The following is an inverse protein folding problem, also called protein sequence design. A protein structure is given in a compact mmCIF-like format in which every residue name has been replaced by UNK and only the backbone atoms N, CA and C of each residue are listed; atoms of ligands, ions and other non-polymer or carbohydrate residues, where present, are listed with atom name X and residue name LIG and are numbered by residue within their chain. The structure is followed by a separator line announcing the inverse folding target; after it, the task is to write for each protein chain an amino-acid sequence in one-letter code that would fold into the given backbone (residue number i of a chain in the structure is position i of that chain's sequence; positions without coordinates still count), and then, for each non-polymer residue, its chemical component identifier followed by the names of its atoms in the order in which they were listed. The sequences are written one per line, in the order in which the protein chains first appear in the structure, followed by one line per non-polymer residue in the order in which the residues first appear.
data_IF_791007187851
#
_entry.id   IF_791007187851
#
_cell.length_a   1.000
_cell.length_b   1.000
_cell.length_c   1.000
_cell.angle_alpha   90.00
_cell.angle_beta   90.00
_cell.angle_gamma   90.00
#
_symmetry.space_group_name_H-M   'P 1'
#
loop_
_entity.id
_entity.type
_entity.pdbx_description
1 polymer ?
#
# COMPACT_ATOMS: atom_id res chain seq x y z
N UNK A 1 25.03 8.60 9.72
CA UNK A 1 25.46 9.63 10.80
C UNK A 1 26.96 8.73 10.92
N UNK A 2 28.19 9.34 10.35
CA UNK A 2 29.59 8.63 10.84
C UNK A 2 29.70 8.22 12.40
N UNK A 3 28.85 9.61 13.09
CA UNK A 3 29.36 9.63 14.52
C UNK A 3 28.21 8.46 15.23
N UNK A 4 27.50 9.36 15.08
CA UNK A 4 26.35 8.30 16.39
C UNK A 4 25.64 7.19 15.33
N UNK A 5 25.81 6.97 14.48
CA UNK A 5 25.16 5.83 13.92
C UNK A 5 23.84 5.56 13.18
N UNK A 6 23.09 6.04 13.42
CA UNK A 6 22.03 6.39 13.34
C UNK A 6 21.67 6.66 11.59
N UNK A 7 20.62 6.24 11.09
CA UNK A 7 20.33 6.07 9.65
C UNK A 7 18.71 7.39 9.94
N UNK A 8 19.30 7.34 8.40
CA UNK A 8 18.26 8.49 7.64
C UNK A 8 17.84 8.58 6.16
N UNK A 9 17.03 8.72 6.22
CA UNK A 9 16.56 8.67 4.60
C UNK A 9 17.06 9.85 3.81
N UNK A 10 17.39 10.05 2.92
CA UNK A 10 18.17 10.75 1.95
C UNK A 10 17.00 12.37 1.37
N UNK A 11 16.01 11.73 1.49
CA UNK A 11 15.22 12.59 0.82
C UNK A 11 14.43 13.74 1.96
N UNK A 12 14.71 13.14 2.96
CA UNK A 12 14.10 13.66 4.38
C UNK A 12 14.76 14.33 5.65
N UNK A 13 16.09 14.47 4.93
CA UNK A 13 17.21 14.82 5.86
C UNK A 13 17.11 16.40 6.52
N UNK A 14 16.39 17.35 6.06
CA UNK A 14 16.00 18.37 6.14
C UNK A 14 15.05 18.72 7.48
N UNK A 15 14.15 17.90 7.54
CA UNK A 15 13.17 17.21 8.46
C UNK A 15 13.53 16.43 9.79
N UNK A 16 14.65 15.73 9.43
CA UNK A 16 15.16 14.51 10.67
C UNK A 16 16.10 15.22 11.56
N UNK A 17 15.28 14.67 12.91
CA UNK A 17 16.08 15.18 13.94
C UNK A 17 17.43 14.00 14.60
N UNK A 18 18.47 14.54 14.95
CA UNK A 18 19.39 13.83 15.38
C UNK A 18 19.14 13.10 16.78
N UNK A 19 19.15 11.70 16.95
CA UNK A 19 18.79 11.26 18.36
C UNK A 19 19.75 11.75 19.46
N UNK A 20 20.54 12.45 19.19
CA UNK A 20 21.33 12.90 20.17
C UNK A 20 21.07 14.63 20.65
N UNK A 21 20.24 14.88 19.73
CA UNK A 21 19.78 16.43 19.93
C UNK A 21 19.80 17.10 19.24
N UNK A 22 18.47 17.59 18.48
CA UNK A 22 18.52 19.03 17.74
C UNK A 22 18.54 18.30 16.05
N UNK A 23 18.02 19.39 14.91
CA UNK A 23 18.13 19.23 13.85
C UNK A 23 19.23 18.45 13.22
N UNK A 24 19.14 17.55 12.21
CA UNK A 24 20.56 17.53 11.26
C UNK A 24 21.31 18.70 10.58
N UNK A 25 20.38 19.83 9.97
CA UNK A 25 20.89 20.99 9.88
C UNK A 25 22.17 21.60 10.88
N UNK A 26 21.35 21.44 12.14
CA UNK A 26 22.46 22.07 13.36
C UNK A 26 22.95 20.76 13.88
N UNK A 27 23.40 19.62 13.84
CA UNK A 27 24.16 18.58 14.36
C UNK A 27 25.36 19.16 14.60
N UNK A 28 26.27 19.77 15.24
CA UNK A 28 27.88 19.06 15.00
C UNK A 28 28.65 18.44 14.05
N UNK A 29 28.15 17.01 14.16
CA UNK A 29 29.03 16.59 13.30
C UNK A 29 27.79 16.40 12.08
N UNK A 30 28.44 16.88 11.08
CA UNK A 30 27.62 16.75 9.77
C UNK A 30 28.40 16.08 8.82
N UNK A 31 28.93 14.80 9.11
CA UNK A 31 29.50 14.02 8.74
C UNK A 31 28.62 12.79 8.61
N UNK A 32 28.08 13.03 7.48
CA UNK A 32 26.87 11.66 6.68
C UNK A 32 28.12 11.13 5.53
N UNK A 33 27.60 10.09 5.66
CA UNK A 33 27.68 8.96 4.57
C UNK A 33 27.33 9.50 3.40
N UNK A 34 27.52 8.78 2.17
CA UNK A 34 27.34 8.93 0.99
C UNK A 34 25.69 8.25 1.19
N UNK A 35 24.65 8.79 0.43
CA UNK A 35 23.00 7.92 0.14
C UNK A 35 23.81 6.78 -0.64
N UNK A 36 23.03 5.43 -0.15
CA UNK A 36 22.85 4.15 -0.66
C UNK A 36 21.60 3.88 -1.17
N UNK A 37 21.20 3.04 -2.38
CA UNK A 37 20.04 2.80 -2.37
C UNK A 37 19.79 1.61 -1.17
N UNK A 38 18.56 1.90 -1.03
CA UNK A 38 17.99 0.65 0.41
C UNK A 38 16.27 0.32 0.17
N UNK A 39 17.38 -1.51 0.16
CA UNK A 39 16.10 -2.18 -0.03
C UNK A 39 15.20 -2.15 0.43
N UNK A 40 13.69 -1.82 0.36
CA UNK A 40 12.65 -1.98 1.59
C UNK A 40 12.48 -3.57 1.83
N UNK A 41 12.45 -4.34 0.69
CA UNK A 41 12.03 -6.05 0.88
C UNK A 41 13.26 -6.81 1.55
N UNK A 42 12.35 -7.43 2.10
CA UNK A 42 13.68 -8.78 2.80
C UNK A 42 14.24 -9.85 2.12
N UNK A 43 15.48 -10.00 1.54
CA UNK A 43 15.88 -11.09 1.35
C UNK A 43 15.82 -12.23 2.06
N UNK A 44 15.41 -13.30 1.88
CA UNK A 44 15.85 -14.82 2.26
C UNK A 44 16.57 -15.83 1.95
N UNK A 45 17.67 -16.71 2.21
CA UNK A 45 17.69 -17.66 1.61
C UNK A 45 16.64 -18.93 1.08
N UNK A 46 16.59 -19.64 -0.08
CA UNK A 46 16.06 -20.78 -0.26
C UNK A 46 16.78 -22.10 -0.05
N UNK A 47 16.44 -23.06 0.30
CA UNK A 47 16.52 -24.28 0.51
C UNK A 47 18.05 -24.41 1.63
N UNK A 48 18.35 -25.56 1.64
CA UNK A 48 19.39 -26.46 2.52
C UNK A 48 20.64 -25.71 2.98
N UNK A 49 20.85 -25.03 1.07
CA UNK A 49 22.55 -24.34 1.49
C UNK A 49 22.36 -22.79 1.22
N UNK A 50 22.41 -21.94 2.22
CA UNK A 50 22.83 -21.00 2.18
C UNK A 50 24.49 -20.45 0.98
N UNK A 51 23.90 -20.15 -0.50
CA UNK A 51 25.56 -20.38 -0.91
C UNK A 51 25.14 -18.86 -1.87
N UNK A 52 23.69 -18.02 -1.77
CA UNK A 52 23.61 -16.99 -2.10
C UNK A 52 22.99 -17.25 -3.56
N UNK A 53 22.73 -18.40 -3.84
CA UNK A 53 22.23 -18.69 -5.41
C UNK A 53 20.52 -19.03 -5.70
N UNK A 54 20.02 -19.05 -3.96
CA UNK A 54 18.76 -18.84 -4.51
C UNK A 54 18.28 -18.37 -3.27
N UNK A 55 17.30 -17.67 -3.53
CA UNK A 55 16.57 -16.13 -2.75
C UNK A 55 15.33 -16.00 -3.21
N UNK A 56 14.36 -15.67 -1.98
CA UNK A 56 13.26 -14.66 -1.85
C UNK A 56 13.22 -13.52 -1.32
N UNK A 57 12.12 -13.13 -1.65
CA UNK A 57 11.39 -11.72 -1.23
C UNK A 57 10.84 -12.17 -0.37
N UNK A 58 10.72 -11.59 1.26
CA UNK A 58 9.28 -11.27 1.59
C UNK A 58 8.33 -10.23 0.91
N UNK A 59 6.90 -10.93 1.16
CA UNK A 59 6.21 -10.02 0.62
C UNK A 59 6.00 -8.56 1.48
N UNK A 60 6.24 -7.27 0.78
CA UNK A 60 5.89 -5.87 1.44
C UNK A 60 4.45 -5.49 1.22
N UNK A 61 3.76 -6.30 1.01
CA UNK A 61 2.03 -6.19 0.64
C UNK A 61 1.34 -7.22 0.78
N UNK A 62 0.07 -7.10 1.06
CA UNK A 62 -0.67 -8.45 0.39
C UNK A 62 -1.04 -7.96 -0.85
N UNK A 63 -1.71 -6.54 -1.57
CA UNK A 63 -2.34 -6.69 -2.65
C UNK A 63 -1.83 -7.07 -3.45
N UNK A 64 -0.32 -7.51 -3.78
CA UNK A 64 0.09 -8.46 -5.14
C UNK A 64 -0.97 -9.78 -5.16
N UNK A 65 -0.93 -10.25 -4.11
CA UNK A 65 -1.59 -11.81 -4.28
C UNK A 65 -2.67 -11.99 -4.88
N UNK A 66 -3.65 -11.44 -4.27
CA UNK A 66 -5.34 -10.58 -4.58
C UNK A 66 -5.03 -10.57 -6.03
N UNK A 67 -4.49 -9.54 -6.77
CA UNK A 67 -4.00 -9.55 -8.04
C UNK A 67 -3.71 -10.78 -8.77
N UNK A 68 -2.87 -11.67 -8.55
CA UNK A 68 -2.22 -12.84 -8.98
C UNK A 68 -3.41 -14.26 -8.76
N UNK A 69 -4.55 -14.00 -7.93
CA UNK A 69 -5.43 -14.82 -7.90
C UNK A 69 -6.49 -14.40 -8.51
N UNK A 70 -6.43 -13.04 -8.89
CA UNK A 70 -8.11 -12.90 -9.28
C UNK A 70 -8.82 -13.46 -10.42
N UNK A 71 -7.92 -14.30 -11.45
CA UNK A 71 -8.41 -15.26 -12.48
C UNK A 71 -9.10 -16.08 -11.65
N UNK A 72 -8.20 -16.74 -10.95
CA UNK A 72 -9.05 -18.12 -10.07
C UNK A 72 -10.20 -17.76 -9.24
N UNK A 73 -10.39 -16.67 -8.80
CA UNK A 73 -11.48 -16.29 -7.85
C UNK A 73 -12.42 -16.06 -9.03
N UNK A 74 -12.54 -15.56 -10.33
CA UNK A 74 -13.62 -15.40 -11.04
C UNK A 74 -13.85 -16.60 -11.61
N UNK A 75 -13.18 -17.63 -12.00
CA UNK A 75 -13.17 -18.58 -13.21
C UNK A 75 -14.45 -19.78 -11.83
N UNK A 76 -13.76 -19.64 -10.36
CA UNK A 76 -14.18 -20.62 -9.64
C UNK A 76 -15.73 -20.08 -8.90
N UNK A 77 -15.64 -19.01 -9.01
CA UNK A 77 -17.09 -18.22 -8.50
C UNK A 77 -17.70 -17.84 -9.51
N UNK A 78 -17.44 -17.58 -10.63
CA UNK A 78 -18.30 -17.09 -12.02
C UNK A 78 -18.34 -15.66 -11.19
N UNK A 79 -17.52 -14.68 -10.79
CA UNK A 79 -17.90 -13.36 -10.37
C UNK A 79 -18.00 -12.65 -10.91
N UNK A 80 -18.81 -11.52 -11.55
CA UNK A 80 -18.65 -10.34 -12.21
C UNK A 80 -18.40 -9.17 -11.56
N UNK A 81 -17.61 -8.42 -11.92
CA UNK A 81 -18.02 -6.73 -11.30
C UNK A 81 -19.09 -6.49 -11.26
N UNK A 82 -19.25 -5.44 -10.33
CA UNK A 82 -18.31 -5.19 -8.92
C UNK A 82 -18.51 -6.27 -8.27
N UNK A 83 -17.33 -6.20 -7.62
CA UNK A 83 -16.77 -7.61 -6.46
C UNK A 83 -15.52 -6.88 -5.91
N UNK A 84 -15.21 -7.53 -4.55
CA UNK A 84 -14.05 -7.43 -3.87
C UNK A 84 -13.50 -8.84 -3.55
N UNK A 85 -12.27 -8.57 -3.26
CA UNK A 85 -11.33 -9.95 -2.64
C UNK A 85 -10.89 -9.05 -1.64
N UNK A 86 -10.94 -9.48 -0.72
CA UNK A 86 -10.40 -9.09 0.83
C UNK A 86 -9.00 -10.30 1.38
N UNK A 87 -8.43 -9.54 1.81
CA UNK A 87 -7.23 -10.46 2.49
C UNK A 87 -6.21 -9.95 3.77
N UNK A 88 -6.17 -10.60 4.99
CA UNK A 88 -5.68 -10.52 5.97
C UNK A 88 -4.18 -11.02 6.07
N UNK A 89 -3.24 -10.37 5.97
CA UNK A 89 -1.87 -11.34 6.34
C UNK A 89 -0.77 -10.62 6.63
N UNK A 90 -0.10 -11.13 6.96
CA UNK A 90 1.50 -10.37 7.38
C UNK A 90 1.96 -9.97 6.28
N UNK A 91 2.78 -8.84 6.06
CA UNK A 91 3.40 -8.12 5.82
C UNK A 91 5.21 -7.67 6.23
N UNK A 92 6.02 -7.26 5.21
CA UNK A 92 7.64 -6.85 5.95
C UNK A 92 8.08 -6.26 5.19
N UNK A 93 7.91 -5.16 5.51
CA UNK A 93 9.07 -3.94 5.15
C UNK A 93 10.14 -3.40 6.16
N UNK A 94 11.42 -3.81 5.16
CA UNK A 94 12.92 -3.47 5.97
C UNK A 94 12.78 -2.06 6.01
N UNK A 95 12.29 -1.48 7.16
CA UNK A 95 12.20 0.03 7.84
C UNK A 95 13.74 0.04 7.88
N UNK A 96 13.87 1.59 8.32
CA UNK A 96 15.22 1.96 8.37
C UNK A 96 15.59 2.32 9.85
N UNK A 97 14.11 2.97 10.16
CA UNK A 97 14.03 2.99 11.53
C UNK A 97 12.80 3.06 11.97
N UNK A 98 12.86 1.50 12.74
CA UNK A 98 11.41 1.20 13.20
C UNK A 98 11.00 2.16 14.74
N UNK A 99 9.85 2.94 14.86
CA UNK A 99 9.56 3.80 15.73
C UNK A 99 7.78 3.70 16.04
N UNK A 100 7.55 4.21 16.93
CA UNK A 100 6.55 4.60 17.91
C UNK A 100 5.88 3.09 18.43
N UNK A 101 6.32 2.51 18.97
CA UNK A 101 6.18 0.96 19.20
C UNK A 101 5.91 -0.05 18.40
N UNK A 102 4.68 -0.61 18.43
CA UNK A 102 4.17 -1.37 16.96
C UNK A 102 3.65 -0.85 15.78
N UNK A 103 3.66 0.69 15.75
CA UNK A 103 2.63 1.67 15.01
C UNK A 103 3.56 1.65 13.78
N UNK A 104 5.38 1.20 13.56
CA UNK A 104 6.14 1.29 12.69
C UNK A 104 6.97 0.28 12.86
N UNK A 105 6.55 -0.96 12.55
CA UNK A 105 7.33 -2.05 12.77
C UNK A 105 7.89 -2.93 11.66
N UNK A 106 8.80 -4.14 11.11
CA UNK A 106 9.45 -4.40 10.43
C UNK A 106 8.44 -5.60 9.37
N UNK A 107 7.18 -6.38 10.60
CA UNK A 107 6.59 -7.01 10.39
C UNK A 107 5.44 -6.46 10.81
N UNK A 108 4.36 -6.45 10.56
CA UNK A 108 3.23 -6.19 10.58
C UNK A 108 1.88 -7.21 9.80
N UNK A 109 0.71 -6.71 10.04
CA UNK A 109 -0.58 -7.84 9.77
C UNK A 109 -0.94 -6.39 8.87
N UNK A 110 -1.52 -6.64 8.03
CA UNK A 110 -2.49 -6.07 6.48
C UNK A 110 -3.85 -6.46 6.29
N UNK A 111 -4.52 -5.69 6.41
CA UNK A 111 -6.21 -5.82 5.82
C UNK A 111 -6.22 -4.92 4.42
N UNK A 112 -6.34 -5.67 3.60
CA UNK A 112 -6.69 -5.32 2.20
C UNK A 112 -7.71 -5.78 1.59
N UNK A 113 -8.67 -4.93 0.88
CA UNK A 113 -9.76 -4.97 0.23
C UNK A 113 -9.14 -4.30 -1.71
N UNK A 114 -9.12 -5.49 -2.56
CA UNK A 114 -9.26 -4.73 -3.85
C UNK A 114 -10.57 -4.90 -4.42
N UNK A 115 -11.43 -3.86 -4.79
CA UNK A 115 -12.37 -3.80 -5.38
C UNK A 115 -12.10 -3.64 -7.01
N UNK A 116 -12.95 -4.65 -7.96
CA UNK A 116 -12.78 -4.83 -9.49
C UNK A 116 -14.29 -4.32 -9.88
N UNK A 117 -14.11 -2.89 -10.72
CA UNK A 117 -15.36 -2.52 -11.08
C UNK A 117 -15.48 -2.40 -12.53
N UNK A 118 -16.31 -2.48 -13.08
CA UNK A 118 -16.20 -1.99 -14.48
C UNK A 118 -15.43 -1.09 -14.92
N UNK A 119 -15.04 -0.72 -16.05
CA UNK A 119 -13.90 0.13 -16.47
C UNK A 119 -14.90 1.59 -16.71
N UNK A 120 -14.47 2.80 -16.40
CA UNK A 120 -14.93 3.99 -16.51
C UNK A 120 -16.12 4.23 -15.24
N UNK A 121 -16.22 3.29 -14.51
CA UNK A 121 -16.84 3.69 -13.22
C UNK A 121 -16.06 3.71 -12.08
N UNK A 122 -14.59 3.40 -12.13
CA UNK A 122 -13.86 4.12 -10.93
C UNK A 122 -13.82 4.93 -9.98
N UNK A 123 -14.33 6.34 -10.54
CA UNK A 123 -14.50 7.61 -10.04
C UNK A 123 -15.65 7.45 -8.71
N UNK A 124 -16.76 6.82 -8.94
CA UNK A 124 -17.69 6.97 -8.60
C UNK A 124 -17.59 5.94 -7.30
N UNK A 125 -16.83 4.42 -7.62
CA UNK A 125 -16.61 3.58 -6.70
C UNK A 125 -15.90 4.30 -5.82
N UNK A 126 -14.75 5.37 -5.72
CA UNK A 126 -13.57 5.64 -5.38
C UNK A 126 -14.39 6.63 -4.21
N UNK A 127 -15.26 6.98 -4.72
CA UNK A 127 -16.38 7.94 -3.96
C UNK A 127 -16.40 7.04 -3.06
N UNK A 128 -17.75 6.55 -3.20
CA UNK A 128 -18.42 5.39 -2.54
C UNK A 128 -17.95 4.49 -1.54
N UNK A 129 -16.27 4.37 -2.03
CA UNK A 129 -15.59 3.54 -0.81
C UNK A 129 -15.03 4.32 0.40
N UNK A 130 -14.94 5.57 -0.40
CA UNK A 130 -14.37 6.80 1.00
C UNK A 130 -15.67 7.27 1.91
N UNK A 131 -16.54 7.01 1.43
CA UNK A 131 -17.93 7.56 2.30
C UNK A 131 -17.88 6.23 3.31
N UNK A 132 -18.05 5.07 2.88
CA UNK A 132 -18.20 4.04 3.31
C UNK A 132 -17.14 3.49 4.30
N UNK A 133 -15.76 4.01 4.09
CA UNK A 133 -14.96 3.54 5.49
C UNK A 133 -14.73 4.83 6.27
N UNK A 134 -15.03 5.59 5.86
CA UNK A 134 -15.16 6.83 6.99
C UNK A 134 -16.38 6.84 7.86
N UNK A 135 -17.59 6.37 7.55
CA UNK A 135 -18.83 5.65 8.45
C UNK A 135 -18.36 4.77 9.10
N UNK A 136 -17.80 3.35 8.46
CA UNK A 136 -17.26 2.48 9.29
C UNK A 136 -16.38 2.77 10.31
N UNK A 137 -15.20 3.82 10.14
CA UNK A 137 -14.68 4.45 11.05
C UNK A 137 -15.50 4.61 13.00
N UNK A 138 -16.24 5.67 12.14
CA UNK A 138 -17.48 6.34 12.81
C UNK A 138 -18.54 5.39 14.01
N UNK A 139 -18.58 4.08 13.09
CA UNK A 139 -19.21 2.91 13.74
C UNK A 139 -18.65 2.32 14.73
N UNK A 140 -17.50 2.29 14.02
CA UNK A 140 -16.59 1.76 15.09
C UNK A 140 -16.05 2.03 16.24
N UNK A 141 -16.63 3.53 16.63
CA UNK A 141 -16.73 4.27 17.64
C UNK A 141 -15.37 5.05 17.86
N UNK A 142 -14.70 5.79 16.78
CA UNK A 142 -13.77 6.27 16.18
C UNK A 142 -14.42 7.60 15.91
N UNK A 143 -13.91 8.85 16.84
CA UNK A 143 -14.64 10.08 17.08
C UNK A 143 -14.00 10.87 15.55
N UNK A 144 -15.08 11.20 15.20
CA UNK A 144 -14.89 11.69 13.97
C UNK A 144 -13.82 12.68 13.72
N UNK A 145 -13.73 13.79 15.00
CA UNK A 145 -12.57 14.82 15.07
C UNK A 145 -11.27 14.34 14.97
N UNK A 146 -10.89 13.06 15.58
CA UNK A 146 -9.59 12.73 15.54
C UNK A 146 -9.26 12.19 14.17
N UNK A 147 -10.32 12.15 12.93
CA UNK A 147 -10.48 11.54 11.75
C UNK A 147 -9.55 12.62 10.97
N UNK A 148 -9.09 12.95 9.74
CA UNK A 148 -8.77 13.73 8.86
C UNK A 148 -8.58 13.60 7.51
N UNK A 149 -9.27 13.95 6.46
CA UNK A 149 -8.92 13.30 5.10
C UNK A 149 -7.84 14.10 4.59
N UNK A 150 -6.82 13.46 3.95
CA UNK A 150 -6.06 14.33 3.01
C UNK A 150 -5.93 13.20 1.50
N UNK A 151 -6.21 14.43 0.66
CA UNK A 151 -6.46 14.11 -1.01
C UNK A 151 -4.71 14.27 -1.12
N UNK A 152 -4.24 12.94 -1.92
CA UNK A 152 -2.76 13.44 -1.91
C UNK A 152 -2.54 14.06 -3.31
N UNK A 153 -1.65 14.88 -3.11
CA UNK A 153 -1.32 15.94 -4.77
C UNK A 153 -0.69 14.68 -5.56
N UNK A 154 -1.16 15.18 -6.88
CA UNK A 154 -0.43 14.25 -7.36
C UNK A 154 0.86 14.20 -8.25
N UNK A 155 1.39 15.02 -7.80
CA UNK A 155 3.30 14.49 -7.41
C UNK A 155 3.88 13.58 -6.73
N UNK A 156 2.50 13.37 -5.66
CA UNK A 156 2.89 12.96 -4.48
C UNK A 156 2.27 11.67 -4.77
N UNK A 157 1.45 10.63 -5.57
CA UNK A 157 0.87 9.87 -5.87
C UNK A 157 1.59 8.55 -6.33
N UNK A 158 1.47 7.44 -5.99
CA UNK A 158 2.25 6.33 -6.23
C UNK A 158 2.37 6.13 -7.96
N UNK A 159 2.80 5.60 -8.70
CA UNK A 159 2.80 5.08 -9.73
C UNK A 159 1.79 4.36 -10.46
N UNK A 160 0.43 3.58 -9.64
CA UNK A 160 -0.16 3.04 -10.14
C UNK A 160 -1.91 3.56 -9.88
N UNK A 161 -1.57 4.90 -9.35
CA UNK A 161 -2.65 5.44 -8.84
C UNK A 161 -2.87 6.52 -9.57
N UNK A 162 -4.03 6.60 -10.23
CA UNK A 162 -5.20 7.86 -10.29
C UNK A 162 -5.41 9.07 -9.27
N UNK A 163 -5.57 8.65 -8.01
CA UNK A 163 -6.13 9.71 -7.49
C UNK A 163 -6.49 8.38 -6.12
N UNK A 164 -5.63 8.93 -4.94
CA UNK A 164 -5.48 8.39 -3.59
C UNK A 164 -6.06 9.52 -2.36
N UNK A 165 -7.05 8.88 -1.33
CA UNK A 165 -7.23 9.64 -0.31
C UNK A 165 -6.92 8.65 1.19
N UNK A 166 -5.73 9.54 1.84
CA UNK A 166 -5.60 9.39 3.19
C UNK A 166 -6.41 8.89 4.41
N UNK A 167 -7.29 8.51 5.03
CA UNK A 167 -8.11 8.82 6.63
C UNK A 167 -6.75 8.63 7.26
N UNK A 168 -6.42 9.98 7.62
CA UNK A 168 -5.52 10.40 8.73
C UNK A 168 -6.02 10.28 10.31
N UNK A 169 -5.19 9.69 11.39
CA UNK A 169 -5.33 9.82 12.78
C UNK A 169 -5.01 10.53 13.65
N UNK A 170 -5.48 11.21 14.63
CA UNK A 170 -4.57 12.11 15.48
C UNK A 170 -4.30 11.11 16.71
N UNK A 171 -2.96 10.71 16.16
CA UNK A 171 -2.52 9.96 17.29
C UNK A 171 -1.68 10.28 18.13
N UNK A 172 -1.31 9.72 19.77
CA UNK A 172 -0.80 10.41 20.35
C UNK A 172 0.76 10.93 20.35
N UNK A 173 1.19 10.37 18.98
CA UNK A 173 2.57 10.64 18.52
C UNK A 173 2.54 11.82 17.18
N UNK A 174 1.44 11.93 17.11
CA UNK A 174 0.81 12.59 15.79
C UNK A 174 -0.07 12.27 14.54
N UNK A 175 -0.50 12.96 13.81
CA UNK A 175 -1.21 12.85 12.72
C UNK A 175 -0.57 11.95 12.16
N UNK A 176 -0.91 11.02 11.89
CA UNK A 176 -0.75 9.67 11.01
C UNK A 176 -1.78 8.51 10.11
N UNK A 177 -1.11 8.23 9.00
CA UNK A 177 -2.56 6.99 8.07
C UNK A 177 -2.69 6.10 8.73
N UNK A 178 -4.04 6.16 8.98
CA UNK A 178 -4.76 5.05 9.18
C UNK A 178 -5.38 4.35 8.76
N UNK A 179 -5.51 4.71 7.21
CA UNK A 179 -6.42 4.10 5.86
C UNK A 179 -6.04 4.72 4.50
N UNK A 180 -5.32 4.23 3.51
CA UNK A 180 -5.60 4.60 1.85
C UNK A 180 -6.51 4.25 1.63
N UNK A 181 -6.82 4.59 0.50
CA UNK A 181 -8.08 4.53 -0.61
C UNK A 181 -7.07 4.75 -2.19
N UNK A 182 -6.92 4.28 -2.60
CA UNK A 182 -6.60 4.38 -3.83
C UNK A 182 -7.02 3.84 -5.15
N UNK A 183 -7.53 4.84 -6.02
CA UNK A 183 -7.58 4.03 -7.71
C UNK A 183 -6.71 4.01 -8.37
N UNK A 184 -6.67 2.63 -8.28
CA UNK A 184 -5.29 1.91 -9.02
C UNK A 184 -5.61 1.47 -10.60
N UNK A 185 -6.91 1.88 -11.14
CA UNK A 185 -7.31 2.02 -12.30
C UNK A 185 -7.14 0.16 -12.91
N UNK A 186 -6.71 0.02 -14.05
CA UNK A 186 -5.98 -1.44 -14.39
C UNK A 186 -4.36 -1.82 -14.41
N UNK A 187 -4.00 -0.65 -13.64
CA UNK A 187 -2.14 -0.97 -13.57
C UNK A 187 -2.05 -2.49 -13.07
N UNK A 188 -2.27 -2.76 -12.30
CA UNK A 188 -1.96 -4.51 -11.58
C UNK A 188 -2.25 -5.34 -12.20
N UNK A 189 -3.54 -5.63 -12.85
CA UNK A 189 -4.25 -6.60 -13.69
C UNK A 189 -3.49 -6.32 -14.98
N UNK A 190 -3.38 -5.40 -15.46
CA UNK A 190 -2.70 -5.20 -16.78
C UNK A 190 -0.99 -5.63 -16.61
N UNK A 191 -0.46 -5.39 -15.80
CA UNK A 191 0.79 -5.71 -15.85
C UNK A 191 0.89 -6.77 -15.42
N UNK A 192 -0.07 -7.93 -14.84
CA UNK A 192 0.45 -9.56 -14.31
C UNK A 192 -0.09 -10.36 -15.98
N UNK A 193 -1.15 -8.80 -16.66
CA UNK A 193 -1.45 -9.95 -17.78
C UNK A 193 -0.43 -9.66 -18.91
N UNK A 194 0.16 -8.85 -19.00
CA UNK A 194 1.48 -8.57 -20.01
C UNK A 194 3.02 -9.91 -19.96
N UNK A 195 2.68 -10.27 -18.39
CA UNK A 195 3.86 -10.71 -17.86
C UNK A 195 3.35 -12.60 -17.84
N UNK A 196 2.15 -13.02 -17.99
CA UNK A 196 1.44 -14.44 -18.34
C UNK A 196 0.48 -14.18 -19.05
N UNK A 197 0.93 -14.92 -20.08
CA UNK A 197 -0.03 -15.04 -21.50
C UNK A 197 -1.25 -15.91 -21.07
N UNK A 198 -1.48 -16.67 -20.05
CA UNK A 198 -2.05 -17.13 -19.68
C UNK A 198 -2.90 -16.56 -18.59
N UNK A 199 -2.82 -15.98 -18.32
CA UNK A 199 -3.67 -14.98 -17.37
C UNK A 199 -4.36 -13.86 -18.49
N UNK A 200 -4.87 -14.14 -19.06
CA UNK A 200 -6.31 -13.57 -19.73
C UNK A 200 -7.18 -13.20 -19.04
N UNK A 201 -7.01 -11.93 -18.30
CA UNK A 201 -7.87 -11.39 -17.37
C UNK A 201 -8.77 -10.68 -18.03
N UNK A 202 -9.83 -10.95 -18.86
CA UNK A 202 -10.99 -10.21 -19.22
C UNK A 202 -11.93 -11.19 -18.61
N UNK A 203 -12.42 -10.05 -17.36
CA UNK A 203 -14.22 -10.81 -17.50
C UNK A 203 -14.61 -10.53 -17.99
N UNK A 204 -15.20 -11.84 -18.54
CA UNK A 204 -16.48 -11.67 -19.34
C UNK A 204 -17.34 -10.34 -18.58
N UNK A 205 -17.65 -9.49 -19.86
CA UNK A 205 -18.86 -8.74 -19.31
C UNK A 205 -20.17 -8.69 -20.05
N UNK A 206 -20.71 -9.59 -19.59
CA UNK A 206 -21.89 -10.39 -20.36
C UNK A 206 -22.56 -8.76 -20.21
N UNK A 207 -22.57 -7.74 -21.03
CA UNK A 207 -23.95 -7.05 -20.90
C UNK A 207 -24.74 -7.70 -21.12
N UNK A 208 -25.86 -7.89 -20.52
CA UNK A 208 -27.52 -8.01 -19.98
C UNK A 208 -28.29 -7.08 -21.63
N UNK A 209 -28.19 -7.32 -23.08
CA UNK A 209 -28.85 -7.27 -23.88
C UNK A 209 -30.38 -7.61 -23.59
N UNK A 210 -30.74 -7.37 -22.71
CA UNK A 210 -32.16 -7.70 -22.17
C UNK A 210 -32.99 -6.40 -21.36
N UNK A 211 -33.18 -5.16 -21.90
CA UNK A 211 -34.68 -4.05 -21.57
C UNK A 211 -34.66 -3.71 -22.63
N UNK A 212 -35.06 -4.12 -23.76
CA UNK A 212 -36.15 -3.53 -25.23
C UNK A 212 -37.57 -4.42 -24.80
N UNK A 213 -38.62 -3.88 -24.23
CA UNK A 213 -39.78 -4.09 -24.16
C UNK A 213 -40.52 -3.11 -23.74
N UNK A 214 -41.36 -2.27 -24.77
CA UNK A 214 -42.47 -2.52 -24.47
C UNK A 214 -43.13 -0.72 -23.35
#
# INVERSE_FOLDING_TARGET
CKVCKARFRADQLENSECPRGGSLTNCKSKDLTEARPFNLMFKTAIGPVDDGSSFAYLRPETAQQIFVNFKNVVDSTSRVPPFGIAQIGKAFRNEITPRNFIFRVREFEQMELEYFVKPGSDEDWHKYWLDKRLNWWAEQGVKSEKLKLLEVEKKDLSHYSKATFDIMYDFPHGLEELEGIANRTDFDLGSHSKNQKDLNIKANIQENKNSTTK
#
